data_IF_423373872008
#
_entry.id   IF_423373872008
#
_cell.length_a   1.000
_cell.length_b   1.000
_cell.length_c   1.000
_cell.angle_alpha   90.00
_cell.angle_beta   90.00
_cell.angle_gamma   90.00
#
_symmetry.space_group_name_H-M   'P 1'
#
loop_
_entity.id
_entity.type
_entity.pdbx_description
1 polymer ?
#
# COMPACT_ATOMS: atom_id res chain seq x y z
N UNK A 1 -1.94 21.18 -34.58
CA UNK A 1 -3.08 20.63 -33.93
C UNK A 1 -2.57 19.87 -33.07
N UNK A 2 -3.24 20.24 -31.94
CA UNK A 2 -2.61 19.48 -30.39
C UNK A 2 -2.97 17.71 -30.33
N UNK A 3 -1.76 17.22 -30.23
CA UNK A 3 -1.71 15.70 -29.88
C UNK A 3 -2.83 15.75 -29.23
N UNK A 4 -3.18 16.47 -28.13
CA UNK A 4 -4.35 16.28 -26.61
C UNK A 4 -5.32 15.40 -27.25
N UNK A 5 -6.21 15.54 -28.42
CA UNK A 5 -6.98 15.26 -28.60
C UNK A 5 -7.20 13.68 -28.97
N UNK A 6 -6.34 13.14 -29.25
CA UNK A 6 -6.46 11.57 -29.96
C UNK A 6 -5.96 10.62 -28.74
N UNK A 7 -5.38 11.06 -27.49
CA UNK A 7 -5.05 10.42 -26.44
C UNK A 7 -5.88 10.28 -25.18
N UNK A 8 -7.24 10.74 -25.31
CA UNK A 8 -8.51 10.56 -24.99
C UNK A 8 -9.16 8.77 -24.99
N UNK A 9 -8.76 8.53 -26.16
CA UNK A 9 -10.15 7.48 -26.72
C UNK A 9 -9.56 6.19 -26.14
N UNK A 10 -8.29 5.60 -25.41
CA UNK A 10 -8.01 4.46 -24.92
C UNK A 10 -8.78 4.41 -23.75
N UNK A 11 -9.30 3.48 -23.53
CA UNK A 11 -10.19 2.68 -22.63
C UNK A 11 -9.47 2.42 -21.47
N UNK A 12 -9.35 2.97 -20.10
CA UNK A 12 -8.79 2.43 -18.79
C UNK A 12 -9.03 1.73 -18.77
N UNK A 13 -7.80 0.30 -18.08
CA UNK A 13 -7.75 -0.80 -17.78
C UNK A 13 -8.12 -0.93 -16.88
N UNK A 14 -8.77 -2.21 -16.53
CA UNK A 14 -9.95 -2.43 -15.00
C UNK A 14 -9.15 -3.76 -14.25
N UNK A 15 -8.38 -4.41 -14.75
CA UNK A 15 -7.48 -5.45 -14.15
C UNK A 15 -6.12 -5.59 -14.07
N UNK A 16 -5.17 -5.93 -13.41
CA UNK A 16 -4.10 -5.70 -13.34
C UNK A 16 -3.31 -6.42 -14.39
N UNK A 17 -3.60 -7.53 -14.93
CA UNK A 17 -2.77 -7.63 -16.39
C UNK A 17 -2.72 -6.76 -17.56
N UNK A 18 -4.20 -5.82 -17.81
CA UNK A 18 -4.49 -5.19 -18.86
C UNK A 18 -3.39 -3.87 -18.87
N UNK A 19 -3.33 -3.23 -17.19
CA UNK A 19 -2.93 -2.39 -17.11
C UNK A 19 -1.18 -2.21 -16.94
N UNK A 20 -0.53 -3.64 -16.95
CA UNK A 20 1.04 -4.36 -17.17
C UNK A 20 0.95 -4.20 -18.62
N UNK A 21 0.22 -4.63 -19.64
CA UNK A 21 0.23 -4.51 -21.23
C UNK A 21 -0.01 -3.41 -21.76
N UNK A 22 -0.67 -1.99 -20.60
CA UNK A 22 -0.81 -0.67 -21.12
C UNK A 22 0.34 0.12 -21.08
N UNK A 23 0.33 0.70 -22.43
CA UNK A 23 1.44 1.84 -22.84
C UNK A 23 0.61 3.02 -22.47
N UNK A 24 1.10 4.00 -21.58
CA UNK A 24 0.39 4.95 -21.21
C UNK A 24 0.80 5.89 -21.27
N UNK A 25 -0.02 7.39 -21.88
CA UNK A 25 0.94 8.36 -21.87
C UNK A 25 0.74 9.16 -20.35
N UNK A 26 1.00 10.40 -20.35
CA UNK A 26 1.28 10.86 -18.70
C UNK A 26 0.15 11.21 -18.55
N UNK A 27 -1.09 11.70 -18.80
CA UNK A 27 -2.26 12.57 -19.20
C UNK A 27 -3.30 10.81 -18.78
N UNK A 28 -2.92 10.00 -19.57
CA UNK A 28 -3.68 8.43 -19.30
C UNK A 28 -3.32 7.98 -17.88
N UNK A 29 -1.60 8.23 -17.56
CA UNK A 29 -1.71 7.27 -16.03
C UNK A 29 -2.60 8.08 -15.10
N UNK A 30 -2.15 9.48 -15.02
CA UNK A 30 -3.13 10.03 -14.17
C UNK A 30 -4.85 10.30 -14.08
N UNK A 31 -5.30 9.82 -15.39
CA UNK A 31 -6.96 8.86 -15.13
C UNK A 31 -7.34 7.86 -14.88
N UNK A 32 -5.48 7.04 -15.01
CA UNK A 32 -6.16 5.53 -14.71
C UNK A 32 -6.19 5.90 -13.02
N UNK A 33 -4.58 6.37 -12.67
CA UNK A 33 -4.86 6.11 -10.85
C UNK A 33 -5.77 6.92 -10.58
N UNK A 34 -6.70 7.81 -11.09
CA UNK A 34 -7.96 8.45 -10.35
C UNK A 34 -8.85 6.91 -10.16
N UNK A 35 -9.01 6.74 -11.71
CA UNK A 35 -10.52 5.90 -11.42
C UNK A 35 -10.18 4.35 -10.81
N UNK A 36 -8.58 3.99 -10.60
CA UNK A 36 -8.80 2.59 -10.05
C UNK A 36 -8.10 3.39 -8.35
N UNK A 37 -8.68 3.98 -8.38
CA UNK A 37 -7.82 4.39 -6.64
C UNK A 37 -8.91 4.00 -5.28
N UNK A 38 -10.25 3.66 -6.10
CA UNK A 38 -11.21 3.01 -4.81
C UNK A 38 -12.23 1.88 -5.57
N UNK A 39 -11.69 1.69 -6.70
CA UNK A 39 -11.76 0.43 -7.78
C UNK A 39 -11.28 -1.28 -7.74
N UNK A 40 -12.49 -1.88 -7.17
CA UNK A 40 -11.96 -3.74 -6.97
C UNK A 40 -10.66 -3.56 -6.02
N UNK A 41 -10.61 -5.09 -6.11
CA UNK A 41 -9.55 -5.68 -4.93
C UNK A 41 -8.34 -5.54 -5.61
N UNK A 42 -7.99 -5.24 -6.93
CA UNK A 42 -6.49 -5.18 -7.61
C UNK A 42 -6.40 -3.75 -7.81
N UNK A 43 -7.34 -2.45 -7.58
CA UNK A 43 -6.76 -0.88 -6.80
C UNK A 43 -5.43 -0.76 -6.67
N UNK A 44 -5.09 -0.77 -5.29
CA UNK A 44 -3.97 -1.09 -4.86
C UNK A 44 -2.42 -1.42 -5.31
N UNK A 45 -2.41 -2.40 -6.58
CA UNK A 45 -1.24 -2.80 -7.47
C UNK A 45 -1.64 -2.03 -8.75
N UNK A 46 -2.87 -1.94 -8.82
CA UNK A 46 -2.57 -1.15 -10.46
C UNK A 46 -2.63 0.52 -10.09
N UNK A 47 -2.58 0.87 -8.84
CA UNK A 47 -2.20 2.42 -8.69
C UNK A 47 -0.69 2.61 -8.01
N UNK A 48 -0.82 1.17 -7.34
CA UNK A 48 1.13 1.01 -7.43
C UNK A 48 1.90 0.67 -8.37
N UNK A 49 1.23 0.21 -9.57
CA UNK A 49 2.12 0.15 -11.00
C UNK A 49 1.87 1.80 -11.45
N UNK A 50 0.98 2.31 -11.83
CA UNK A 50 1.12 3.57 -12.28
C UNK A 50 1.50 4.52 -11.54
N UNK A 51 1.45 4.53 -10.33
CA UNK A 51 2.53 5.26 -9.76
C UNK A 51 4.21 5.24 -9.91
N UNK A 52 4.24 3.94 -9.43
CA UNK A 52 5.81 3.76 -10.26
C UNK A 52 6.03 3.99 -11.91
N UNK A 53 5.49 4.15 -12.72
CA UNK A 53 5.66 4.01 -13.98
C UNK A 53 5.90 5.93 -14.22
N UNK A 54 4.79 6.94 -13.22
CA UNK A 54 4.49 8.10 -13.13
C UNK A 54 6.13 8.47 -12.63
N UNK A 55 6.29 7.88 -11.97
CA UNK A 55 7.62 8.09 -10.67
C UNK A 55 8.86 7.93 -11.68
N UNK A 56 8.79 6.72 -12.68
CA UNK A 56 10.22 6.49 -13.71
C UNK A 56 10.35 7.35 -14.76
N UNK A 57 9.01 7.58 -15.09
CA UNK A 57 8.45 8.84 -16.33
C UNK A 57 9.22 10.33 -16.08
N UNK A 58 8.89 10.76 -14.73
CA UNK A 58 8.77 12.06 -14.57
C UNK A 58 7.95 13.04 -14.54
N UNK A 59 7.10 12.65 -13.77
CA UNK A 59 5.20 13.11 -14.31
C UNK A 59 5.30 14.37 -14.25
N UNK A 60 5.59 14.25 -12.52
CA UNK A 60 5.00 15.75 -11.89
C UNK A 60 6.27 16.86 -12.03
N UNK A 61 7.34 16.49 -12.80
CA UNK A 61 8.29 17.75 -13.20
C UNK A 61 7.66 18.30 -14.36
N UNK A 62 6.45 17.90 -15.03
CA UNK A 62 6.41 18.41 -16.30
C UNK A 62 5.82 20.29 -16.47
N UNK A 63 4.85 20.46 -14.68
CA UNK A 63 3.84 21.74 -14.88
C UNK A 63 4.64 22.21 -13.97
N UNK A 64 5.88 21.96 -13.29
CA UNK A 64 7.06 22.97 -12.20
C UNK A 64 5.88 23.06 -11.20
N UNK A 65 4.27 22.63 -10.65
CA UNK A 65 3.72 22.68 -9.72
C UNK A 65 4.01 22.22 -8.29
N UNK A 66 4.73 20.85 -8.45
CA UNK A 66 5.03 20.23 -7.18
C UNK A 66 7.14 20.43 -6.85
N UNK A 67 7.50 19.92 -6.16
CA UNK A 67 8.63 20.52 -5.63
C UNK A 67 9.18 18.45 -5.23
N UNK A 68 8.25 18.01 -5.57
CA UNK A 68 8.49 16.44 -4.95
C UNK A 68 7.42 15.39 -5.50
N UNK A 69 7.47 14.28 -6.14
CA UNK A 69 7.01 12.95 -6.52
C UNK A 69 5.42 13.34 -5.78
N UNK A 70 5.88 13.11 -4.27
CA UNK A 70 4.29 13.02 -3.45
C UNK A 70 3.62 14.12 -3.37
N UNK A 71 3.93 15.32 -3.28
CA UNK A 71 3.41 16.51 -3.51
C UNK A 71 2.75 16.82 -4.82
N UNK A 72 2.68 16.40 -5.70
CA UNK A 72 2.32 16.42 -7.09
C UNK A 72 1.36 15.17 -7.28
N UNK A 73 1.56 13.72 -6.28
CA UNK A 73 0.64 12.97 -5.60
C UNK A 73 -0.61 13.60 -5.02
N UNK A 74 -0.56 14.15 -4.14
CA UNK A 74 -1.42 14.78 -3.49
C UNK A 74 -2.24 15.91 -3.81
N UNK A 75 -1.38 16.86 -4.81
CA UNK A 75 -2.21 18.05 -5.50
C UNK A 75 -3.03 17.36 -6.32
N UNK A 76 -2.14 16.57 -7.36
CA UNK A 76 -3.10 16.43 -8.87
C UNK A 76 -3.92 15.13 -8.32
N UNK A 77 -3.51 13.68 -7.67
CA UNK A 77 -4.21 12.57 -7.83
C UNK A 77 -5.41 12.71 -6.79
N UNK A 78 -4.72 13.49 -5.64
CA UNK A 78 -6.24 13.15 -4.85
C UNK A 78 -5.94 12.39 -3.86
N UNK A 79 -4.34 11.53 -3.66
CA UNK A 79 -4.08 10.67 -2.73
C UNK A 79 -2.97 11.04 -1.68
N UNK A 80 -3.32 10.85 -0.49
CA UNK A 80 -2.59 11.14 0.26
C UNK A 80 -1.03 10.77 0.35
N UNK A 81 0.00 11.48 0.77
CA UNK A 81 1.54 10.96 0.36
C UNK A 81 1.86 9.47 1.03
N UNK A 82 1.13 8.94 2.05
CA UNK A 82 1.30 7.85 2.89
C UNK A 82 0.56 6.91 2.30
N UNK A 83 -0.46 6.62 1.82
CA UNK A 83 -1.29 5.53 0.87
C UNK A 83 -0.36 5.78 -0.34
N UNK A 84 0.17 6.88 -0.99
CA UNK A 84 0.95 6.61 -2.25
C UNK A 84 2.08 6.11 -1.82
N UNK A 85 2.78 5.90 -0.39
CA UNK A 85 4.01 5.41 -0.43
C UNK A 85 3.52 4.11 -0.02
N UNK A 86 2.73 3.74 0.62
CA UNK A 86 2.26 2.12 0.77
C UNK A 86 2.35 1.24 -0.53
N UNK A 87 1.34 2.26 -1.40
CA UNK A 87 1.43 1.17 -2.70
C UNK A 87 2.37 1.10 -3.57
N UNK A 88 3.37 2.23 -3.65
CA UNK A 88 4.43 1.82 -4.57
C UNK A 88 5.44 1.07 -3.32
N UNK A 89 5.29 0.58 -2.18
CA UNK A 89 6.28 -0.09 -1.45
C UNK A 89 5.43 -1.31 -1.89
N UNK A 90 4.38 -1.63 -1.85
CA UNK A 90 3.94 -3.05 -1.78
C UNK A 90 4.48 -3.06 -3.31
N UNK A 91 4.26 -2.07 -4.62
CA UNK A 91 4.32 -2.66 -5.39
C UNK A 91 5.97 -3.39 -5.84
N UNK A 92 6.40 -2.39 -5.35
CA UNK A 92 8.35 -2.33 -5.09
C UNK A 92 8.64 -4.26 -4.96
N UNK A 93 7.81 -4.56 -3.67
CA UNK A 93 8.32 -5.80 -3.67
C UNK A 93 7.16 -6.78 -3.77
N UNK A 94 6.23 -6.90 -3.97
CA UNK A 94 5.27 -8.06 -4.63
C UNK A 94 5.39 -7.92 -6.06
N UNK A 95 5.86 -7.01 -7.25
CA UNK A 95 5.65 -7.49 -8.40
C UNK A 95 6.28 -8.69 -8.72
N UNK A 96 7.88 -9.20 -8.06
CA UNK A 96 8.36 -9.91 -8.98
C UNK A 96 8.23 -11.03 -8.65
N UNK A 97 7.37 -11.59 -7.33
CA UNK A 97 6.40 -12.51 -7.18
C UNK A 97 4.84 -12.85 -8.23
N UNK A 98 4.18 -11.49 -8.82
CA UNK A 98 3.43 -11.64 -9.24
C UNK A 98 3.14 -12.93 -10.17
N UNK A 99 4.23 -12.95 -10.84
CA UNK A 99 4.43 -13.91 -12.39
C UNK A 99 3.72 -15.35 -11.71
N UNK A 100 4.34 -15.89 -10.38
CA UNK A 100 4.16 -17.24 -10.04
C UNK A 100 2.92 -17.13 -8.73
N UNK A 101 2.50 -16.19 -8.17
CA UNK A 101 1.46 -16.09 -6.88
C UNK A 101 0.71 -14.98 -7.27
N UNK A 102 0.46 -14.46 -8.23
CA UNK A 102 -0.63 -13.75 -8.22
C UNK A 102 -2.21 -13.47 -7.23
N UNK A 103 -2.88 -14.84 -7.58
CA UNK A 103 -3.65 -15.17 -6.67
C UNK A 103 -3.67 -15.41 -5.51
N UNK A 104 -2.57 -15.25 -4.97
CA UNK A 104 -1.84 -15.10 -2.94
C UNK A 104 -2.05 -13.85 -2.78
N UNK A 105 -1.16 -13.23 -3.47
CA UNK A 105 -1.18 -11.84 -3.11
C UNK A 105 -2.82 -10.73 -3.26
N UNK A 106 -3.84 -11.19 -4.32
CA UNK A 106 -4.90 -10.75 -4.73
C UNK A 106 -5.73 -11.11 -3.34
N UNK A 107 -5.26 -12.02 -2.94
CA UNK A 107 -6.48 -12.50 -1.49
C UNK A 107 -5.97 -11.69 -0.20
N UNK A 108 -4.95 -10.90 -0.69
CA UNK A 108 -4.60 -10.39 0.61
C UNK A 108 -4.82 -8.35 1.11
N UNK A 109 -5.75 -8.50 1.67
CA UNK A 109 -5.96 -7.29 2.23
C UNK A 109 -5.01 -6.70 2.14
N UNK A 110 -5.17 -5.20 1.61
CA UNK A 110 -4.47 -3.94 1.25
C UNK A 110 -3.62 -3.49 2.23
N UNK A 111 -4.29 -3.28 3.46
CA UNK A 111 -3.35 -3.11 5.15
C UNK A 111 -2.68 -4.35 5.34
N UNK A 112 -3.34 -5.52 5.31
CA UNK A 112 -1.95 -6.66 5.76
C UNK A 112 -0.76 -6.61 4.51
N UNK A 113 -0.88 -6.54 3.49
CA UNK A 113 -0.17 -6.63 2.51
C UNK A 113 1.09 -5.06 2.74
N UNK A 114 0.14 -3.89 3.16
CA UNK A 114 0.94 -2.39 3.74
C UNK A 114 2.29 -3.15 4.88
N UNK A 115 1.37 -3.65 5.70
CA UNK A 115 2.26 -4.30 6.98
C UNK A 115 3.53 -5.11 6.40
N UNK A 116 3.37 -6.07 5.66
CA UNK A 116 4.23 -7.15 5.45
C UNK A 116 5.61 -6.29 4.38
N UNK A 117 4.58 -5.80 3.51
CA UNK A 117 5.21 -4.95 2.65
C UNK A 117 7.04 -4.38 3.53
N UNK A 118 6.62 -4.18 4.54
CA UNK A 118 7.79 -3.31 5.16
C UNK A 118 9.51 -4.06 6.15
N UNK A 119 9.02 -5.88 5.54
CA UNK A 119 9.73 -6.70 5.76
C UNK A 119 10.25 -7.53 4.27
N UNK A 120 9.28 -7.47 3.63
CA UNK A 120 9.67 -8.48 2.55
C UNK A 120 11.16 -7.48 1.63
N UNK A 121 11.15 -6.43 1.82
CA UNK A 121 12.29 -5.93 1.31
C UNK A 121 14.08 -6.46 1.21
N UNK A 122 14.69 -7.36 0.39
CA UNK A 122 15.61 -7.75 0.37
C UNK A 122 15.13 -9.47 0.81
N UNK A 123 14.25 -9.81 1.16
CA UNK A 123 14.21 -10.96 1.70
C UNK A 123 14.14 -12.08 -0.04
N UNK A 124 14.83 -13.76 0.02
CA UNK A 124 14.06 -14.15 -0.80
C UNK A 124 12.99 -14.33 -0.84
N UNK A 125 12.33 -15.04 -2.00
CA UNK A 125 11.22 -15.92 -2.39
C UNK A 125 10.46 -16.76 -1.71
N UNK A 126 11.33 -17.46 -1.04
CA UNK A 126 10.72 -18.17 -0.20
C UNK A 126 10.44 -17.81 1.12
N UNK A 127 11.23 -16.97 1.44
CA UNK A 127 10.50 -16.34 2.98
C UNK A 127 9.73 -15.33 2.87
N UNK A 128 9.63 -14.51 1.42
CA UNK A 128 8.71 -14.21 1.74
C UNK A 128 7.54 -14.37 0.93
N UNK A 129 7.46 -15.62 0.47
CA UNK A 129 5.81 -16.51 0.68
C UNK A 129 5.39 -16.51 1.83
N UNK A 130 6.62 -17.34 2.58
CA UNK A 130 6.04 -17.44 3.70
C UNK A 130 5.41 -16.44 4.79
N UNK A 131 5.79 -15.22 4.61
CA UNK A 131 5.20 -13.70 4.68
C UNK A 131 3.58 -13.69 4.52
N UNK A 132 4.21 -13.97 3.18
CA UNK A 132 2.34 -13.38 2.37
C UNK A 132 1.30 -14.49 3.07
N UNK A 133 1.93 -15.86 2.61
CA UNK A 133 0.67 -16.56 3.58
C UNK A 133 0.30 -16.56 5.46
N UNK A 134 1.31 -16.09 5.74
CA UNK A 134 1.28 -15.68 7.42
C UNK A 134 0.07 -14.61 6.48
N UNK A 135 0.37 -13.51 6.02
CA UNK A 135 -0.84 -12.39 5.87
C UNK A 135 -1.69 -12.81 5.14
N UNK A 136 -2.24 -13.84 4.25
CA UNK A 136 -3.07 -14.20 4.35
C UNK A 136 -4.17 -15.16 5.19
N UNK A 137 -3.66 -15.56 6.07
CA UNK A 137 -4.67 -16.65 6.93
C UNK A 137 -4.24 -15.77 8.35
N UNK A 138 -3.60 -14.91 8.88
CA UNK A 138 -3.96 -13.93 10.49
C UNK A 138 -4.73 -12.95 10.60
N UNK A 139 -4.82 -12.79 11.94
CA UNK A 139 -5.38 -10.96 11.36
C UNK A 139 -4.60 -10.36 11.35
N UNK A 140 -5.10 -9.07 11.25
CA UNK A 140 -4.15 -8.24 11.63
C UNK A 140 -3.45 -8.00 12.79
N UNK A 141 -4.08 -8.08 13.69
CA UNK A 141 -3.17 -7.99 15.25
C UNK A 141 -2.29 -9.18 15.22
N UNK A 142 -2.42 -10.23 14.82
CA UNK A 142 -1.70 -11.35 14.78
C UNK A 142 -0.33 -11.11 13.83
N UNK A 143 -0.62 -10.39 13.08
CA UNK A 143 0.82 -10.31 11.56
C UNK A 143 1.56 -9.39 12.53
N UNK A 144 0.65 -8.44 12.88
CA UNK A 144 1.67 -7.28 13.88
C UNK A 144 2.45 -7.67 14.78
N UNK A 145 1.68 -8.96 15.65
CA UNK A 145 2.80 -9.56 16.23
C UNK A 145 3.64 -10.19 15.87
N UNK A 146 3.50 -11.26 14.77
CA UNK A 146 4.79 -11.77 14.30
C UNK A 146 5.66 -11.29 14.02
N UNK A 147 5.31 -9.58 13.04
CA UNK A 147 6.57 -9.28 12.44
C UNK A 147 7.49 -8.28 13.61
N UNK A 148 6.81 -8.25 14.72
CA UNK A 148 7.28 -7.63 15.99
C UNK A 148 8.44 -8.83 16.17
N UNK A 149 7.96 -9.78 16.56
CA UNK A 149 8.66 -11.00 16.89
C UNK A 149 9.68 -11.47 15.91
N UNK A 150 9.75 -11.01 14.54
CA UNK A 150 10.63 -11.03 13.42
C UNK A 150 11.73 -9.86 13.84
N UNK A 151 11.36 -8.88 13.89
CA UNK A 151 11.70 -7.22 13.83
C UNK A 151 13.00 -7.71 15.44
N UNK A 152 12.49 -8.37 16.28
CA UNK A 152 13.44 -8.86 17.35
C UNK A 152 13.70 -7.43 18.44
N UNK A 153 12.50 -5.90 18.75
CA UNK A 153 12.61 -4.83 18.96
C UNK A 153 11.97 -5.26 20.61
N UNK A 154 13.30 -5.35 21.61
CA UNK A 154 13.03 -5.23 22.78
C UNK A 154 12.28 -4.24 23.70
N UNK A 155 12.13 -3.02 22.83
CA UNK A 155 11.49 -1.99 23.35
C UNK A 155 9.66 -1.93 22.78
N UNK A 156 9.64 -3.29 22.19
CA UNK A 156 8.29 -3.08 21.28
C UNK A 156 8.04 -4.55 21.23
N UNK A 157 7.80 -5.41 22.14
CA UNK A 157 7.71 -6.74 21.83
C UNK A 157 6.21 -7.03 21.59
N UNK A 158 6.19 -8.02 21.03
CA UNK A 158 5.16 -9.20 20.50
C UNK A 158 4.35 -9.11 21.78
N UNK A 159 2.47 -8.48 21.84
CA UNK A 159 1.51 -7.97 22.84
C UNK A 159 1.21 -9.89 23.78
N UNK A 160 1.67 -10.43 23.35
CA UNK A 160 1.32 -11.83 23.55
C UNK A 160 2.34 -12.53 24.53
N UNK A 161 3.44 -11.46 24.14
CA UNK A 161 4.72 -12.11 24.91
C UNK A 161 5.40 -10.76 25.95
N UNK A 162 4.32 -9.93 26.31
CA UNK A 162 4.60 -8.85 27.41
C UNK A 162 3.85 -9.10 28.55
N UNK A 163 5.15 -9.56 29.68
CA UNK A 163 4.86 -10.22 30.82
C UNK A 163 4.65 -8.66 32.07
N UNK A 164 3.58 -7.68 31.68
CA UNK A 164 2.84 -6.71 32.66
C UNK A 164 1.78 -7.84 33.18
N UNK A 165 1.82 -7.60 34.57
CA UNK A 165 0.78 -8.10 34.96
C UNK A 165 -0.43 -6.89 34.43
N UNK A 166 -1.30 -7.95 34.27
CA UNK A 166 -2.58 -7.20 33.55
C UNK A 166 -3.43 -5.80 34.51
N UNK A 167 -2.47 -4.84 34.65
CA UNK A 167 -3.06 -3.81 35.80
C UNK A 167 -3.22 -2.38 35.37
N UNK A 168 -4.45 -2.00 34.90
CA UNK A 168 -5.38 -1.04 35.26
C UNK A 168 -6.42 -0.64 35.03
N UNK A 169 -7.28 -1.01 35.57
CA UNK A 169 -8.96 -0.39 35.34
C UNK A 169 -9.09 0.71 34.97
N UNK A 170 -9.23 1.49 33.96
CA UNK A 170 -9.86 3.01 34.02
C UNK A 170 -11.48 2.84 34.51
N UNK A 171 -11.78 3.68 35.18
CA UNK A 171 -12.98 4.42 34.83
C UNK A 171 -12.89 5.49 34.60
N UNK A 172 -14.33 5.76 33.19
CA UNK A 172 -14.40 6.82 32.69
C UNK A 172 -15.49 7.78 33.52
N UNK A 173 -15.08 8.55 34.47
CA UNK A 173 -16.10 9.45 34.89
C UNK A 173 -17.15 10.14 33.74
N UNK A 174 -18.80 9.70 34.53
CA UNK A 174 -20.15 9.83 33.54
C UNK A 174 -20.00 11.29 32.97
N UNK A 175 -19.94 12.28 34.26
CA UNK A 175 -19.90 13.82 34.30
C UNK A 175 -18.76 14.30 33.73
N UNK A 176 -18.12 14.53 34.09
CA UNK A 176 -16.55 14.93 33.63
C UNK A 176 -15.96 14.25 32.43
N UNK A 177 -16.37 12.92 32.26
CA UNK A 177 -15.41 12.08 31.05
C UNK A 177 -14.45 12.03 31.19
N UNK A 178 -13.42 12.29 32.15
CA UNK A 178 -12.36 12.03 32.48
C UNK A 178 -12.27 10.41 32.85
N UNK A 179 -10.69 9.94 32.71
CA UNK A 179 -10.75 8.48 32.82
C UNK A 179 -9.59 8.56 34.51
N UNK A 180 -10.61 7.40 34.99
CA UNK A 180 -9.82 7.63 36.54
C UNK A 180 -9.37 5.65 36.61
N UNK A 181 -8.34 5.80 37.13
CA UNK A 181 -7.59 5.02 37.38
C UNK A 181 -7.87 4.56 38.88
N UNK A 182 -8.82 3.44 38.88
CA UNK A 182 -9.16 2.71 40.21
C UNK A 182 -8.51 1.69 40.68
#
# INVERSE_FOLDING_TARGET
>A
MSETGKDLGRPIPQTLKETMEWTPTAVQRERAIRANYLQGEEAYLIVGFLLRQSKNAGDWKKDGIANSFFEWVEKELLISGSNAQRMLLIWDVVSPLLKSHQELILQIDFSKLAEVATILKGMNEQKALEWLHVASTNTMKDLKNNIKAHKGDPNNPPTDVCDHKSTEQWVKCKICKAFIKV
#
